data_IF_459015045404
#
_entry.id   IF_459015045404
#
_cell.length_a   1.000
_cell.length_b   1.000
_cell.length_c   1.000
_cell.angle_alpha   90.00
_cell.angle_beta   90.00
_cell.angle_gamma   90.00
#
_symmetry.space_group_name_H-M   'P 1'
#
loop_
_entity.id
_entity.type
_entity.pdbx_description
1 polymer ?
#
# COMPACT_ATOMS: atom_id res chain seq x y z
N UNK A 1 -0.31 -9.71 5.33
CA UNK A 1 0.71 -9.84 3.80
C UNK A 1 2.05 -9.84 4.03
N UNK A 2 2.82 -8.23 4.80
CA UNK A 2 3.43 -7.75 5.27
C UNK A 2 3.95 -8.94 5.96
N UNK A 3 3.45 -8.88 7.36
CA UNK A 3 4.18 -10.01 8.63
C UNK A 3 4.26 -11.46 7.98
N UNK A 4 3.30 -11.61 7.31
CA UNK A 4 3.36 -13.23 7.09
C UNK A 4 4.32 -13.61 5.92
N UNK A 5 4.95 -12.18 5.35
CA UNK A 5 6.68 -12.71 4.54
C UNK A 5 7.45 -13.21 5.44
N UNK A 6 7.34 -12.15 6.66
CA UNK A 6 8.51 -12.27 7.24
C UNK A 6 7.90 -13.16 8.89
N UNK A 7 7.42 -14.66 8.50
CA UNK A 7 7.27 -15.33 9.51
C UNK A 7 6.75 -15.51 10.31
N UNK A 8 5.40 -14.57 10.31
CA UNK A 8 4.23 -14.73 10.90
C UNK A 8 3.10 -15.54 10.82
N UNK A 9 2.68 -16.57 11.79
CA UNK A 9 1.38 -17.17 11.15
C UNK A 9 0.27 -16.54 10.76
N UNK A 10 -0.25 -15.76 9.69
CA UNK A 10 -1.13 -15.60 9.91
C UNK A 10 -2.39 -16.27 9.63
N UNK A 11 -3.21 -16.28 10.29
CA UNK A 11 -4.59 -17.28 9.99
C UNK A 11 -5.16 -16.36 9.45
N UNK A 12 -6.50 -16.29 7.98
CA UNK A 12 -7.26 -15.39 7.40
C UNK A 12 -8.59 -16.18 7.68
N UNK A 13 -9.33 -15.93 8.67
CA UNK A 13 -10.49 -16.15 8.55
C UNK A 13 -11.70 -15.80 8.03
N UNK A 14 -12.57 -16.28 7.12
CA UNK A 14 -13.56 -15.98 6.03
C UNK A 14 -14.91 -16.85 6.28
N UNK A 15 -15.83 -16.18 5.83
CA UNK A 15 -17.22 -16.86 6.29
C UNK A 15 -17.03 -18.00 5.82
N UNK A 16 -17.84 -19.39 5.88
CA UNK A 16 -17.92 -20.76 5.34
C UNK A 16 -19.26 -19.88 3.79
N UNK A 17 -18.63 -20.58 2.60
CA UNK A 17 -19.39 -20.52 1.32
C UNK A 17 -19.01 -19.65 0.74
N UNK A 18 -19.07 -18.38 1.22
CA UNK A 18 -19.13 -17.14 0.67
C UNK A 18 -17.58 -16.58 0.50
N UNK A 19 -16.58 -16.58 1.57
CA UNK A 19 -15.26 -16.03 1.45
C UNK A 19 -14.94 -14.65 1.73
N UNK A 20 -14.11 -13.93 1.18
CA UNK A 20 -13.62 -12.84 1.37
C UNK A 20 -13.78 -12.28 0.01
N UNK A 21 -14.68 -11.63 -0.42
CA UNK A 21 -14.74 -10.41 -1.51
C UNK A 21 -13.74 -10.29 -2.58
N UNK A 22 -12.57 -10.39 -1.91
CA UNK A 22 -10.96 -10.03 -2.93
C UNK A 22 -10.98 -11.25 -3.67
N UNK A 23 -11.73 -12.53 -3.04
CA UNK A 23 -11.84 -13.57 -4.26
C UNK A 23 -12.09 -13.83 -5.38
N UNK A 24 -13.40 -12.18 -5.62
CA UNK A 24 -14.23 -12.46 -6.66
C UNK A 24 -12.92 -11.38 -7.56
N UNK A 25 -12.36 -10.74 -7.21
CA UNK A 25 -11.17 -9.78 -7.96
C UNK A 25 -10.37 -10.07 -8.97
N UNK A 26 -10.96 -10.44 -10.27
CA UNK A 26 -10.34 -11.25 -11.10
C UNK A 26 -10.17 -10.27 -12.57
N UNK A 27 -8.96 -10.55 -12.82
CA UNK A 27 -8.83 -9.96 -14.13
C UNK A 27 -8.33 -11.13 -15.11
N UNK A 28 -9.60 -11.42 -16.16
CA UNK A 28 -9.66 -12.08 -17.44
C UNK A 28 -9.99 -13.49 -16.84
N UNK A 29 -10.79 -13.73 -15.50
CA UNK A 29 -10.81 -15.46 -14.92
C UNK A 29 -9.66 -15.15 -13.59
N UNK A 30 -8.59 -14.83 -13.89
CA UNK A 30 -7.33 -15.20 -12.70
C UNK A 30 -7.38 -13.97 -11.26
N UNK A 31 -7.78 -15.03 -10.58
CA UNK A 31 -7.53 -14.06 -8.91
C UNK A 31 -6.55 -13.69 -8.60
N UNK A 32 -5.44 -12.90 -9.35
CA UNK A 32 -4.50 -12.18 -9.47
C UNK A 32 -4.93 -11.31 -7.80
N UNK A 33 -5.36 -10.77 -7.51
CA UNK A 33 -5.36 -9.75 -5.98
C UNK A 33 -5.45 -10.77 -5.06
N UNK A 34 -6.25 -12.20 -5.07
CA UNK A 34 -5.55 -12.71 -4.02
C UNK A 34 -4.65 -13.76 -3.74
N UNK A 35 -4.49 -13.99 -5.06
CA UNK A 35 -3.07 -14.70 -5.07
C UNK A 35 -1.68 -14.02 -4.38
N UNK A 36 -2.15 -12.42 -4.55
CA UNK A 36 -0.62 -11.75 -4.24
C UNK A 36 -0.90 -11.56 -2.81
N UNK A 37 -2.10 -10.84 -3.09
CA UNK A 37 -2.14 -10.40 -1.11
C UNK A 37 -2.51 -11.30 -0.47
N UNK A 38 -3.03 -12.53 -0.63
CA UNK A 38 -3.01 -13.44 0.38
C UNK A 38 -1.69 -14.45 0.53
N UNK A 39 -0.90 -14.57 0.15
CA UNK A 39 0.44 -14.89 -0.14
C UNK A 39 0.19 -15.85 1.39
N UNK A 40 1.62 -16.62 1.91
CA UNK A 40 2.30 -16.85 3.06
C UNK A 40 0.53 -17.07 4.29
N UNK A 41 -0.15 -17.11 4.14
CA UNK A 41 -1.46 -16.85 5.09
C UNK A 41 -2.24 -18.23 5.15
N UNK A 42 -2.53 -19.07 6.42
CA UNK A 42 -3.26 -20.35 6.08
C UNK A 42 -4.66 -20.05 6.16
N UNK A 43 -5.76 -20.18 5.77
CA UNK A 43 -7.45 -20.02 5.58
C UNK A 43 -8.44 -21.23 6.39
N UNK A 44 -9.05 -20.64 6.93
CA UNK A 44 -10.29 -21.45 7.40
C UNK A 44 -11.28 -20.91 7.54
N UNK A 45 -12.75 -21.14 7.66
CA UNK A 45 -13.72 -21.15 7.32
C UNK A 45 -14.50 -20.38 8.97
N UNK A 46 -14.97 -19.47 9.03
CA UNK A 46 -15.77 -19.67 10.60
C UNK A 46 -17.15 -18.31 10.55
N UNK A 47 -18.09 -18.83 10.63
CA UNK A 47 -19.00 -18.24 10.72
C UNK A 47 -19.34 -17.16 12.12
N UNK A 48 -18.81 -16.56 12.63
CA UNK A 48 -19.19 -15.53 13.59
C UNK A 48 -20.38 -15.11 13.97
N UNK A 49 -21.63 -15.06 13.02
CA UNK A 49 -22.75 -15.27 13.35
C UNK A 49 -23.35 -16.07 13.93
N UNK A 50 -22.81 -17.76 14.18
CA UNK A 50 -23.95 -18.69 14.75
C UNK A 50 -22.67 -18.52 16.12
N UNK A 51 -23.63 -18.79 17.05
CA UNK A 51 -22.92 -19.73 18.65
C UNK A 51 -21.77 -20.04 18.61
N UNK A 52 -21.98 -21.26 17.34
CA UNK A 52 -21.09 -22.29 17.62
C UNK A 52 -19.74 -21.87 17.08
N UNK A 53 -19.98 -20.55 16.40
CA UNK A 53 -18.69 -20.18 15.64
C UNK A 53 -18.01 -19.50 16.78
N UNK A 54 -18.47 -18.76 17.53
CA UNK A 54 -17.84 -17.72 18.52
C UNK A 54 -17.24 -18.60 19.86
N UNK A 55 -18.03 -19.98 19.77
CA UNK A 55 -17.51 -20.90 21.03
C UNK A 55 -15.85 -20.79 20.28
N UNK A 56 -15.79 -21.30 18.96
CA UNK A 56 -14.78 -21.62 18.33
C UNK A 56 -13.44 -20.76 18.58
N UNK A 57 -14.17 -19.41 18.35
CA UNK A 57 -13.25 -18.22 18.63
C UNK A 57 -12.64 -18.30 19.90
N UNK A 58 -13.39 -18.10 20.59
CA UNK A 58 -13.03 -18.53 22.25
C UNK A 58 -12.19 -18.72 22.65
N UNK A 59 -11.93 -20.18 21.71
CA UNK A 59 -10.78 -21.20 21.99
C UNK A 59 -9.74 -20.93 21.30
N UNK A 60 -9.81 -20.13 20.07
CA UNK A 60 -8.48 -19.83 19.15
C UNK A 60 -7.97 -18.40 20.23
N UNK A 61 -8.86 -17.14 20.51
CA UNK A 61 -7.94 -16.15 20.77
C UNK A 61 -7.16 -15.86 22.21
N UNK A 62 -7.26 -16.88 23.08
CA UNK A 62 -6.10 -17.35 24.04
C UNK A 62 -4.91 -17.84 23.63
N UNK A 63 -4.25 -18.35 22.06
CA UNK A 63 -3.37 -18.36 21.50
C UNK A 63 -2.53 -18.09 20.06
N UNK A 64 -3.30 -16.52 20.36
CA UNK A 64 -3.50 -15.73 19.45
C UNK A 64 -2.74 -14.04 19.92
N UNK A 65 -1.30 -13.43 19.11
CA UNK A 65 -0.84 -12.24 19.46
C UNK A 65 -1.86 -11.16 19.40
N UNK A 66 -2.10 -10.84 18.11
CA UNK A 66 -3.41 -9.85 17.28
C UNK A 66 -4.52 -10.64 16.84
N UNK A 67 -5.42 -9.76 16.76
CA UNK A 67 -6.72 -10.37 15.96
C UNK A 67 -6.78 -8.90 15.18
N UNK A 68 -7.31 -8.88 14.00
CA UNK A 68 -7.11 -7.87 13.18
C UNK A 68 -8.39 -8.04 12.57
N UNK A 69 -9.39 -7.15 12.57
CA UNK A 69 -10.87 -6.75 11.83
C UNK A 69 -10.96 -5.69 11.21
N UNK A 70 -12.26 -5.51 10.42
CA UNK A 70 -11.85 -4.42 8.87
C UNK A 70 -13.54 -4.39 8.86
N UNK A 71 -14.51 -4.41 10.08
CA UNK A 71 -15.65 -4.90 10.30
C UNK A 71 -16.46 -2.94 10.23
N UNK A 72 -17.53 -2.68 9.55
CA UNK A 72 -17.75 -1.34 10.55
C UNK A 72 -18.11 -1.14 11.95
N UNK A 73 -17.50 -0.07 12.84
CA UNK A 73 -17.11 0.33 13.69
C UNK A 73 -18.72 -0.43 14.79
N UNK A 74 -18.45 -1.06 15.78
CA UNK A 74 -19.43 -1.57 16.28
C UNK A 74 -20.11 -2.92 16.38
N UNK A 75 -19.64 -3.77 14.97
CA UNK A 75 -19.81 -5.20 14.87
C UNK A 75 -19.36 -6.06 15.31
N UNK A 76 -18.15 -5.52 15.73
CA UNK A 76 -17.66 -6.64 16.94
C UNK A 76 -18.32 -6.55 17.94
N UNK A 77 -18.67 -5.93 18.83
CA UNK A 77 -19.40 -5.69 19.76
C UNK A 77 -20.47 -6.08 19.66
N UNK A 78 -21.53 -5.82 18.54
CA UNK A 78 -22.90 -6.59 18.40
C UNK A 78 -22.92 -8.05 18.18
N UNK A 79 -21.77 -8.70 18.03
CA UNK A 79 -21.29 -10.20 18.09
C UNK A 79 -21.48 -10.48 19.10
N UNK A 80 -21.07 -9.71 19.95
CA UNK A 80 -20.48 -10.14 22.09
C UNK A 80 -18.97 -10.20 21.65
N UNK A 81 -17.87 -9.78 20.91
CA UNK A 81 -16.55 -10.30 20.50
C UNK A 81 -15.96 -8.77 20.68
N UNK A 82 -16.65 -7.48 21.46
CA UNK A 82 -15.42 -6.46 21.48
C UNK A 82 -14.79 -6.87 22.42
N UNK A 83 -13.51 -5.91 22.37
CA UNK A 83 -12.03 -6.10 23.13
C UNK A 83 -12.16 -6.32 24.37
N UNK A 84 -13.40 -5.85 25.23
CA UNK A 84 -13.58 -5.82 26.63
C UNK A 84 -13.67 -7.60 26.72
N UNK A 85 -14.52 -8.02 25.99
CA UNK A 85 -14.73 -9.53 26.15
C UNK A 85 -13.50 -10.36 25.63
N UNK A 86 -13.06 -9.90 23.97
CA UNK A 86 -11.50 -10.46 23.59
C UNK A 86 -10.64 -10.57 25.18
N UNK A 87 -10.22 -9.38 25.11
CA UNK A 87 -9.49 -8.65 27.00
C UNK A 87 -9.77 -9.78 27.73
N UNK A 88 -10.68 -10.32 28.15
CA UNK A 88 -11.20 -11.03 29.25
C UNK A 88 -10.59 -12.62 29.26
N UNK A 89 -11.09 -13.44 27.84
CA UNK A 89 -10.12 -14.51 27.00
C UNK A 89 -8.57 -14.29 27.30
N UNK A 90 -8.00 -13.48 26.44
CA UNK A 90 -6.36 -12.98 26.86
C UNK A 90 -5.98 -11.39 26.94
N UNK A 91 -5.54 -11.69 28.11
CA UNK A 91 -5.28 -10.10 28.21
C UNK A 91 -3.96 -9.18 27.72
N UNK A 92 -2.96 -10.21 27.32
CA UNK A 92 -2.28 -9.75 26.27
C UNK A 92 -2.39 -9.72 24.57
N UNK A 93 -3.94 -9.66 24.30
CA UNK A 93 -4.23 -9.53 23.14
C UNK A 93 -4.06 -7.98 22.49
N UNK A 94 -3.93 -8.22 21.33
CA UNK A 94 -3.65 -6.72 20.98
C UNK A 94 -4.54 -7.02 19.30
N UNK A 95 -5.70 -5.83 19.47
CA UNK A 95 -6.49 -5.97 18.72
C UNK A 95 -6.60 -4.72 17.40
N UNK A 96 -6.08 -4.91 16.64
CA UNK A 96 -6.29 -4.09 15.67
C UNK A 96 -7.45 -3.93 14.48
N UNK A 97 -7.86 -2.65 14.59
CA UNK A 97 -9.17 -2.35 13.92
C UNK A 97 -9.25 -1.66 12.50
N UNK A 98 -9.21 -1.86 11.90
CA UNK A 98 -9.29 -1.09 10.28
C UNK A 98 -10.71 -0.20 9.92
N UNK A 99 -11.02 1.18 9.62
CA UNK A 99 -12.14 1.61 9.53
C UNK A 99 -11.62 2.58 7.94
N UNK A 100 -13.08 3.02 7.92
CA UNK A 100 -12.87 4.07 6.34
C UNK A 100 -12.16 5.33 7.33
N UNK A 101 -12.77 5.54 8.52
CA UNK A 101 -13.13 6.89 9.23
C UNK A 101 -12.73 6.67 10.52
N UNK A 102 -12.11 5.73 11.31
CA UNK A 102 -11.99 5.93 12.71
C UNK A 102 -13.05 5.09 13.07
N UNK A 103 -12.95 4.58 14.41
CA UNK A 103 -13.71 3.67 15.36
C UNK A 103 -15.05 5.41 15.94
N UNK A 104 -14.81 6.08 16.04
CA UNK A 104 -15.20 7.03 16.70
C UNK A 104 -15.39 8.22 15.30
N UNK A 105 -16.43 9.38 16.11
CA UNK A 105 -16.22 10.57 15.09
C UNK A 105 -17.67 10.48 14.46
N UNK A 106 -17.95 11.50 13.59
CA UNK A 106 -19.45 11.47 12.93
C UNK A 106 -19.80 10.81 11.64
N UNK A 107 -18.23 10.70 11.36
CA UNK A 107 -18.32 9.58 9.78
C UNK A 107 -17.94 8.46 10.25
N UNK A 108 -17.94 7.82 11.30
CA UNK A 108 -17.26 6.46 11.86
C UNK A 108 -18.19 4.97 11.29
N UNK A 109 -19.81 5.34 11.17
CA UNK A 109 -20.75 4.77 10.73
C UNK A 109 -20.93 4.39 8.77
N UNK A 110 -20.41 5.78 8.51
CA UNK A 110 -20.24 5.58 7.02
C UNK A 110 -19.15 5.11 6.21
N UNK A 111 -19.91 3.99 4.98
CA UNK A 111 -18.85 3.53 3.87
C UNK A 111 -18.01 4.00 4.00
N UNK A 112 -16.41 3.33 4.06
CA UNK A 112 -14.89 4.23 3.87
C UNK A 112 -14.69 3.36 3.63
N UNK A 113 -14.21 3.16 1.70
CA UNK A 113 -13.58 2.67 0.91
C UNK A 113 -12.62 3.52 0.31
N UNK A 114 -11.34 2.77 0.21
CA UNK A 114 -10.18 3.44 -0.34
C UNK A 114 -10.72 4.66 -1.39
N UNK A 115 -11.31 4.26 -2.36
CA UNK A 115 -11.50 5.26 -3.05
C UNK A 115 -12.17 6.97 -2.82
N UNK A 116 -13.23 6.41 -1.43
CA UNK A 116 -13.39 7.29 -1.31
C UNK A 116 -12.61 8.41 -0.35
N UNK A 117 -11.87 7.57 0.67
CA UNK A 117 -10.78 7.96 1.32
C UNK A 117 -9.47 8.75 0.48
N UNK A 118 -9.69 8.66 -0.42
CA UNK A 118 -8.30 9.03 -1.38
C UNK A 118 -9.13 10.05 -1.76
N UNK A 119 -10.68 10.72 -2.11
CA UNK A 119 -10.91 11.55 -2.91
C UNK A 119 -10.76 12.51 -1.33
N UNK A 120 -11.56 12.27 -0.09
CA UNK A 120 -11.92 12.80 0.58
C UNK A 120 -10.55 13.56 1.48
N UNK A 121 -9.23 12.54 1.46
CA UNK A 121 -7.89 13.69 2.08
C UNK A 121 -7.40 14.50 2.05
N UNK A 122 -7.75 14.91 0.54
CA UNK A 122 -6.86 16.24 -0.32
C UNK A 122 -5.86 15.47 -1.36
N UNK A 123 -6.05 14.12 -1.01
CA UNK A 123 -5.07 13.71 -2.25
C UNK A 123 -5.68 13.44 -3.70
N UNK A 124 -6.42 13.39 -4.08
CA UNK A 124 -7.37 13.99 -5.74
C UNK A 124 -7.23 15.69 -5.79
N UNK A 125 -7.88 16.08 -4.83
CA UNK A 125 -7.63 17.40 -5.27
C UNK A 125 -6.29 17.99 -5.68
N UNK A 126 -5.15 17.37 -4.95
CA UNK A 126 -3.39 17.79 -5.24
C UNK A 126 -3.19 17.29 -6.48
N UNK A 127 -3.28 16.08 -6.95
CA UNK A 127 -3.25 15.39 -8.03
C UNK A 127 -4.17 15.59 -9.13
N UNK A 128 -3.63 15.71 -10.96
CA UNK A 128 -3.90 16.14 -12.06
C UNK A 128 -3.47 17.26 -12.29
N UNK A 129 -3.58 17.52 -13.65
CA UNK A 129 -3.49 18.82 -14.85
C UNK A 129 -4.17 19.82 -13.92
N UNK A 130 -3.68 21.29 -13.89
CA UNK A 130 -3.88 21.85 -13.17
C UNK A 130 -6.05 22.71 -14.32
N UNK A 131 -6.06 22.56 -15.14
CA UNK A 131 -7.46 22.63 -16.20
C UNK A 131 -8.12 21.11 -16.20
N UNK A 132 -7.67 20.30 -15.31
CA UNK A 132 -8.37 18.57 -15.38
C UNK A 132 -8.70 18.29 -14.23
N UNK A 133 -9.85 17.17 -14.26
CA UNK A 133 -10.35 16.91 -13.09
C UNK A 133 -9.42 16.21 -11.87
N UNK A 134 -9.83 16.18 -10.82
CA UNK A 134 -8.94 15.33 -9.74
C UNK A 134 -8.67 13.89 -10.17
N UNK A 135 -7.78 14.03 -9.96
CA UNK A 135 -7.37 12.11 -10.02
C UNK A 135 -7.26 11.39 -8.46
N UNK A 136 -7.73 10.22 -8.63
CA UNK A 136 -7.89 9.23 -7.70
C UNK A 136 -6.48 8.25 -8.66
N UNK A 137 -5.94 7.51 -7.58
CA UNK A 137 -5.06 6.22 -8.10
C UNK A 137 -5.31 5.06 -8.64
N UNK A 138 -5.04 4.53 -9.66
CA UNK A 138 -5.03 3.35 -10.79
C UNK A 138 -5.29 2.19 -9.91
N UNK A 139 -4.78 2.06 -7.99
CA UNK A 139 -4.33 1.46 -7.12
C UNK A 139 -5.33 1.50 -6.46
N UNK A 140 -5.40 0.52 -4.94
CA UNK A 140 -6.31 0.97 -3.61
C UNK A 140 -4.58 1.48 -2.60
N UNK A 141 -4.37 2.79 -2.92
CA UNK A 141 -3.53 3.40 -2.67
C UNK A 141 -3.30 3.80 -0.95
N UNK A 142 -5.23 3.71 -0.43
CA UNK A 142 -4.89 4.42 1.10
C UNK A 142 -5.09 3.01 1.46
N UNK A 143 -5.55 1.76 1.20
CA UNK A 143 -5.73 0.31 1.72
C UNK A 143 -4.03 -0.06 1.74
N UNK A 144 -3.12 0.09 0.75
CA UNK A 144 -2.18 -0.39 0.96
C UNK A 144 -1.30 0.50 1.83
N UNK A 145 -0.95 2.01 1.72
CA UNK A 145 -0.90 2.87 2.64
C UNK A 145 -1.17 2.54 4.27
N UNK A 146 -2.51 2.30 4.54
CA UNK A 146 -3.26 1.47 6.14
C UNK A 146 -2.37 0.51 6.09
N UNK A 147 -2.21 -0.94 5.41
CA UNK A 147 -1.65 -1.81 5.39
C UNK A 147 -0.26 -1.95 6.05
N UNK A 148 0.52 -1.06 5.80
CA UNK A 148 2.04 -0.48 5.95
C UNK A 148 2.16 0.21 7.06
N UNK A 149 0.92 1.01 7.55
CA UNK A 149 0.96 1.38 8.85
C UNK A 149 0.10 0.44 10.11
N UNK A 150 -0.54 -0.32 9.63
CA UNK A 150 -1.11 -1.43 10.44
C UNK A 150 -0.01 -2.69 10.71
N UNK A 151 0.66 -3.00 10.13
CA UNK A 151 1.83 -4.29 10.15
C UNK A 151 2.77 -3.20 10.88
N UNK A 152 3.02 -1.35 11.07
CA UNK A 152 3.91 -1.28 11.83
C UNK A 152 3.56 -0.60 13.37
N UNK A 153 2.48 -0.33 13.32
CA UNK A 153 1.58 -0.77 14.79
C UNK A 153 1.22 -1.40 15.55
N UNK A 154 1.48 -2.93 14.62
CA UNK A 154 1.47 -4.06 15.33
C UNK A 154 2.76 -4.27 15.89
N UNK A 155 3.49 -3.90 15.12
CA UNK A 155 5.35 -4.46 15.81
C UNK A 155 5.28 -3.34 17.03
N UNK A 156 4.55 -2.40 17.11
CA UNK A 156 4.93 -1.52 18.60
C UNK A 156 3.64 -1.64 19.93
N UNK A 157 3.14 -2.51 19.15
CA UNK A 157 2.36 -2.65 20.18
C UNK A 157 2.77 -3.98 20.55
N UNK A 158 3.33 -4.95 19.83
CA UNK A 158 4.13 -6.27 20.35
C UNK A 158 5.27 -6.03 21.02
N UNK A 159 6.25 -5.09 20.62
CA UNK A 159 7.38 -4.66 21.22
C UNK A 159 6.88 -3.76 22.99
N UNK A 160 6.35 -3.28 22.72
CA UNK A 160 5.63 -2.37 24.17
C UNK A 160 5.10 -4.16 25.22
N UNK A 161 4.28 -4.43 24.31
CA UNK A 161 3.95 -5.26 25.49
C UNK A 161 5.07 -6.67 25.83
N UNK A 162 5.97 -6.65 25.00
CA UNK A 162 6.98 -7.93 25.34
C UNK A 162 7.78 -6.61 26.84
N UNK A 163 8.02 -5.43 26.22
CA UNK A 163 8.99 -5.08 27.27
C UNK A 163 8.13 -4.17 29.09
N UNK A 164 7.16 -4.01 28.62
CA UNK A 164 6.39 -3.49 29.96
C UNK A 164 4.76 -4.31 30.30
N UNK A 165 5.11 -5.85 31.01
CA UNK A 165 4.92 -6.15 31.88
C UNK A 165 2.98 -7.22 30.67
N UNK A 166 3.58 -7.14 29.77
CA UNK A 166 2.47 -8.40 28.66
C UNK A 166 0.76 -7.94 28.44
N UNK A 167 0.53 -6.52 28.51
CA UNK A 167 -0.58 -6.35 28.50
C UNK A 167 -0.89 -5.98 27.15
N UNK A 168 -1.95 -6.32 26.28
CA UNK A 168 -2.36 -6.12 25.20
C UNK A 168 -3.11 -5.07 24.76
N UNK A 169 -3.68 -4.17 24.00
CA UNK A 169 -4.03 -2.71 23.64
C UNK A 169 -4.93 -2.69 22.00
N UNK A 170 -5.87 -1.77 21.69
CA UNK A 170 -6.31 -1.86 20.74
C UNK A 170 -5.71 -0.58 19.79
N UNK A 171 -5.43 -0.83 18.85
CA UNK A 171 -4.98 -0.44 17.56
C UNK A 171 -6.51 0.35 16.91
N UNK A 172 -6.48 1.38 17.03
CA UNK A 172 -7.53 2.10 15.73
C UNK A 172 -6.65 2.43 14.52
N UNK A 173 -7.48 2.46 13.31
CA UNK A 173 -6.98 2.94 12.36
C UNK A 173 -7.85 3.14 11.01
N UNK A 174 -7.54 4.43 10.99
CA UNK A 174 -8.14 5.07 10.44
C UNK A 174 -7.76 4.73 8.30
N UNK A 175 -8.26 4.61 7.39
CA UNK A 175 -7.70 5.01 5.78
C UNK A 175 -7.28 6.27 5.91
N UNK A 176 -8.16 7.61 6.29
CA UNK A 176 -8.19 8.63 5.65
C UNK A 176 -6.72 9.53 6.87
N UNK A 177 -6.94 8.82 7.89
CA UNK A 177 -6.16 9.28 8.50
C UNK A 177 -4.34 8.65 8.24
N UNK A 178 -4.19 7.36 7.74
CA UNK A 178 -3.13 6.44 7.07
C UNK A 178 -2.67 7.59 5.80
N UNK A 179 -3.74 8.24 5.10
CA UNK A 179 -2.93 8.38 3.92
C UNK A 179 -3.02 9.78 3.94
N UNK A 180 -3.85 10.49 4.91
CA UNK A 180 -3.35 12.32 4.76
C UNK A 180 -2.27 12.42 5.66
N UNK A 181 -1.62 11.46 6.35
CA UNK A 181 -0.45 11.58 6.99
C UNK A 181 1.18 11.53 5.76
N UNK A 182 0.59 11.33 4.54
CA UNK A 182 2.08 10.96 4.12
C UNK A 182 1.67 12.18 2.35
N UNK A 183 0.45 13.12 3.09
CA UNK A 183 0.85 14.14 2.00
C UNK A 183 1.37 15.12 1.87
N UNK A 184 2.68 15.18 2.66
CA UNK A 184 3.31 16.16 3.26
C UNK A 184 2.80 17.35 4.46
N UNK A 185 3.14 18.47 4.12
CA UNK A 185 3.28 19.61 5.06
C UNK A 185 1.53 20.23 4.70
N UNK A 186 0.93 19.95 3.71
CA UNK A 186 -0.67 20.75 3.69
C UNK A 186 -1.01 21.34 4.59
N UNK A 187 -1.10 20.72 5.84
CA UNK A 187 -1.97 21.04 6.96
C UNK A 187 -1.16 22.29 7.69
N UNK A 188 0.13 22.22 7.71
CA UNK A 188 1.16 23.61 8.09
C UNK A 188 0.94 24.71 7.64
N UNK A 189 1.04 24.21 5.88
CA UNK A 189 0.91 25.08 5.38
C UNK A 189 -0.13 26.12 5.22
N UNK A 190 -1.39 25.27 4.99
CA UNK A 190 -3.20 26.00 5.28
C UNK A 190 -2.69 26.55 6.28
N UNK A 191 -2.46 26.10 7.74
CA UNK A 191 -2.61 26.46 9.11
C UNK A 191 -1.70 28.38 9.14
N UNK A 192 -0.27 27.90 8.90
CA UNK A 192 0.25 29.35 8.51
C UNK A 192 0.08 30.10 7.49
N UNK A 193 -0.86 29.96 6.30
CA UNK A 193 -0.03 31.09 5.38
C UNK A 193 -1.67 30.96 4.76
N UNK A 194 -2.90 29.87 5.34
CA UNK A 194 -3.86 29.90 4.26
C UNK A 194 -3.52 29.36 2.74
N UNK A 195 -2.32 28.52 2.74
CA UNK A 195 -1.65 28.26 1.43
C UNK A 195 -2.80 26.78 1.36
N UNK A 196 -3.75 26.66 0.19
CA UNK A 196 -4.03 25.74 -0.58
C UNK A 196 -3.41 25.26 -1.58
N UNK A 197 -2.72 23.92 -1.88
CA UNK A 197 -2.43 22.98 -2.76
C UNK A 197 -3.20 22.95 -3.84
N UNK A 198 -3.31 23.53 -4.98
CA UNK A 198 -3.82 22.92 -5.99
C UNK A 198 -3.18 21.95 -7.13
N UNK A 199 -3.77 21.37 -8.12
CA UNK A 199 -3.32 20.40 -9.33
C UNK A 199 -2.45 21.49 -9.69
N UNK A 200 -1.20 20.55 -10.49
CA UNK A 200 -0.25 21.26 -10.90
C UNK A 200 0.91 20.17 -12.11
N UNK A 201 -0.19 19.13 -12.72
CA UNK A 201 0.41 17.52 -13.55
C UNK A 201 1.94 17.40 -12.69
N UNK A 202 2.77 17.06 -13.19
CA UNK A 202 3.94 16.45 -12.60
C UNK A 202 4.93 17.31 -12.26
N UNK A 203 4.34 18.69 -12.20
CA UNK A 203 5.48 19.89 -11.57
C UNK A 203 5.74 19.50 -9.85
N UNK A 204 6.60 20.51 -9.47
CA UNK A 204 7.04 20.72 -7.90
C UNK A 204 6.81 22.29 -7.87
N UNK A 205 6.10 22.04 -6.72
CA UNK A 205 6.05 23.96 -6.10
C UNK A 205 7.49 24.36 -5.03
N UNK A 206 8.45 23.18 -4.97
CA UNK A 206 9.78 23.34 -4.75
C UNK A 206 10.92 23.58 -5.30
N UNK A 207 10.70 22.95 -6.54
CA UNK A 207 12.15 22.83 -7.65
C UNK A 207 11.44 22.41 -9.13
N UNK A 208 12.20 23.15 -10.08
CA UNK A 208 12.46 23.23 -11.48
C UNK A 208 13.85 22.74 -11.78
N UNK A 209 13.41 22.22 -13.06
CA UNK A 209 12.92 21.68 -13.72
C UNK A 209 12.44 20.40 -13.03
N UNK A 210 11.01 19.88 -12.91
CA UNK A 210 10.33 18.39 -12.90
C UNK A 210 8.98 18.56 -13.59
N UNK A 211 8.89 17.31 -13.87
CA UNK A 211 7.81 16.85 -14.52
C UNK A 211 8.24 15.56 -15.42
N UNK A 212 7.11 14.96 -16.26
CA UNK A 212 7.13 14.05 -17.24
C UNK A 212 7.18 15.04 -18.41
N UNK A 213 8.41 14.13 -19.41
CA UNK A 213 8.09 14.99 -20.48
C UNK A 213 7.94 13.79 -21.69
N UNK A 214 7.60 13.74 -22.88
CA UNK A 214 7.28 13.08 -23.75
C UNK A 214 8.29 12.96 -24.75
N UNK A 215 9.04 12.01 -25.80
CA UNK A 215 10.05 11.77 -26.54
C UNK A 215 9.67 11.87 -27.92
N UNK A 216 10.86 11.76 -28.29
CA UNK A 216 9.93 11.84 -30.47
C UNK A 216 9.79 10.53 -30.81
N UNK A 217 9.86 9.80 -29.92
CA UNK A 217 9.30 8.62 -29.87
C UNK A 217 8.07 7.86 -29.66
N UNK A 218 7.43 9.00 -28.64
CA UNK A 218 6.14 8.83 -27.97
C UNK A 218 6.27 8.10 -26.43
N UNK A 219 7.40 7.98 -25.93
CA UNK A 219 7.46 7.55 -24.96
C UNK A 219 7.53 8.56 -23.66
N UNK A 220 8.13 8.32 -22.10
CA UNK A 220 7.87 9.23 -21.86
C UNK A 220 9.40 9.05 -20.20
N UNK A 221 9.60 10.64 -20.32
CA UNK A 221 11.00 11.04 -19.45
C UNK A 221 10.50 12.02 -17.78
N UNK A 222 10.87 11.41 -17.01
CA UNK A 222 10.46 11.56 -15.46
C UNK A 222 11.58 12.37 -15.19
N UNK A 223 11.89 13.68 -15.02
CA UNK A 223 12.67 14.53 -14.85
C UNK A 223 12.85 15.74 -12.98
N UNK A 224 13.72 15.39 -12.43
CA UNK A 224 13.86 15.88 -11.15
C UNK A 224 14.84 16.71 -10.88
N UNK A 225 14.95 17.77 -11.21
CA UNK A 225 16.04 18.66 -11.00
C UNK A 225 16.14 19.61 -9.20
N UNK A 226 15.76 18.67 -8.29
CA UNK A 226 15.20 18.36 -6.37
C UNK A 226 16.35 19.92 -5.96
N UNK A 227 17.51 20.04 -6.43
CA UNK A 227 18.56 20.56 -5.76
C UNK A 227 18.78 21.15 -6.96
N UNK A 228 20.18 22.72 -6.81
CA UNK A 228 20.45 23.69 -7.76
C UNK A 228 21.69 22.96 -8.88
N UNK A 229 22.11 22.38 -8.56
CA UNK A 229 23.43 21.21 -8.94
C UNK A 229 22.76 20.54 -9.97
N UNK A 230 21.79 20.03 -9.32
CA UNK A 230 21.00 18.99 -10.56
C UNK A 230 20.11 19.49 -11.60
N UNK A 231 19.76 20.66 -11.00
CA UNK A 231 19.42 21.54 -12.44
C UNK A 231 20.11 21.94 -13.39
N UNK A 232 21.10 22.90 -12.70
CA UNK A 232 22.13 23.44 -13.82
C UNK A 232 22.56 22.01 -14.35
N UNK A 233 23.30 20.58 -14.10
CA UNK A 233 23.52 19.39 -14.47
C UNK A 233 22.77 19.34 -15.56
N UNK A 234 21.00 19.36 -15.28
CA UNK A 234 20.09 19.02 -16.19
C UNK A 234 20.50 20.18 -17.86
N UNK A 235 20.27 21.21 -16.91
CA UNK A 235 20.10 22.12 -18.35
C UNK A 235 21.77 22.04 -19.35
N UNK A 236 22.68 21.62 -18.64
CA UNK A 236 24.07 21.76 -19.48
C UNK A 236 23.70 20.98 -20.75
N UNK A 237 23.61 19.78 -19.59
CA UNK A 237 23.37 18.31 -20.47
C UNK A 237 22.77 17.99 -21.81
N UNK A 238 21.58 18.58 -21.29
CA UNK A 238 20.66 18.94 -22.91
C UNK A 238 21.03 20.43 -23.40
N UNK A 239 21.93 21.03 -23.29
CA UNK A 239 22.26 21.95 -24.10
C UNK A 239 21.78 23.42 -23.78
N UNK A 240 20.87 24.09 -22.83
CA UNK A 240 19.94 24.10 -22.50
C UNK A 240 20.61 25.43 -21.61
N UNK A 241 22.13 25.24 -21.56
CA UNK A 241 22.95 26.23 -20.14
C UNK A 241 22.75 27.83 -19.93
N UNK A 242 22.53 28.17 -21.67
CA UNK A 242 22.28 29.46 -21.87
C UNK A 242 21.04 29.89 -20.01
N UNK A 243 20.26 29.07 -20.21
CA UNK A 243 19.31 29.58 -19.40
C UNK A 243 19.68 30.16 -18.34
N UNK A 244 20.92 29.30 -17.62
CA UNK A 244 21.34 29.62 -16.21
C UNK A 244 21.76 31.41 -15.86
N UNK A 245 21.80 31.63 -16.84
CA UNK A 245 21.99 33.64 -17.57
C UNK A 245 20.70 34.17 -17.18
N UNK A 246 19.80 33.75 -17.44
CA UNK A 246 18.59 34.32 -17.62
C UNK A 246 18.27 34.54 -16.21
N UNK A 247 17.76 35.62 -15.60
CA UNK A 247 17.08 36.23 -14.64
C UNK A 247 16.17 35.08 -14.01
N UNK A 248 15.40 34.84 -14.88
CA UNK A 248 13.67 34.05 -14.80
C UNK A 248 14.15 32.81 -14.09
N UNK A 249 15.46 32.25 -14.56
CA UNK A 249 16.17 30.37 -14.58
C UNK A 249 17.44 30.42 -14.10
N UNK A 250 18.29 31.43 -13.13
CA UNK A 250 19.26 31.51 -12.44
C UNK A 250 19.04 31.27 -11.32
N UNK A 251 18.18 31.20 -10.37
CA UNK A 251 18.02 30.39 -8.99
C UNK A 251 16.69 29.46 -9.13
N UNK A 252 16.56 28.79 -8.29
CA UNK A 252 15.31 27.95 -7.99
C UNK A 252 14.33 28.44 -8.12
N UNK A 253 13.95 29.17 -7.18
CA UNK A 253 12.77 30.30 -6.83
C UNK A 253 12.08 30.96 -8.32
N UNK A 254 13.04 31.51 -9.07
CA UNK A 254 13.14 32.08 -10.46
C UNK A 254 12.33 31.39 -11.16
N UNK A 255 12.75 29.45 -11.38
CA UNK A 255 12.54 28.71 -11.90
C UNK A 255 11.48 27.93 -11.50
N UNK A 256 10.97 27.65 -10.33
CA UNK A 256 9.69 27.98 -9.98
C UNK A 256 8.73 29.03 -10.33
N UNK A 257 9.01 30.03 -10.39
CA UNK A 257 8.01 30.80 -10.49
C UNK A 257 7.80 31.09 -11.83
N UNK A 258 8.78 30.98 -13.27
CA UNK A 258 8.75 30.64 -14.37
C UNK A 258 8.86 29.01 -15.06
N UNK A 259 8.23 28.52 -14.46
CA UNK A 259 7.99 26.85 -14.28
C UNK A 259 7.14 26.61 -16.05
N UNK A 260 6.39 27.20 -16.69
CA UNK A 260 6.12 27.19 -17.52
C UNK A 260 7.07 27.08 -19.08
N UNK A 261 7.77 28.77 -18.75
CA UNK A 261 8.66 28.75 -19.55
C UNK A 261 10.15 27.74 -20.04
N UNK A 262 10.11 27.61 -18.55
CA UNK A 262 11.02 26.21 -18.26
C UNK A 262 11.02 25.17 -18.55
N UNK A 263 9.55 24.37 -18.54
CA UNK A 263 8.96 23.17 -19.17
C UNK A 263 9.28 22.66 -20.42
N UNK A 264 8.65 24.48 -21.09
CA UNK A 264 8.40 24.28 -22.72
C UNK A 264 10.27 24.19 -23.19
N UNK A 265 10.53 24.60 -22.73
CA UNK A 265 12.42 24.82 -23.16
C UNK A 265 12.86 22.84 -23.26
N UNK A 266 12.50 22.44 -21.53
CA UNK A 266 12.74 21.34 -21.46
C UNK A 266 12.02 20.33 -22.84
N UNK A 267 10.78 20.83 -22.53
CA UNK A 267 10.27 19.83 -23.56
C UNK A 267 10.75 19.76 -25.17
N UNK A 268 10.63 20.98 -25.59
CA UNK A 268 11.65 20.99 -26.78
C UNK A 268 12.64 19.99 -26.80
N UNK A 269 13.35 20.18 -25.95
CA UNK A 269 14.83 19.54 -25.46
C UNK A 269 14.55 17.78 -25.86
N UNK A 270 13.93 17.30 -24.70
CA UNK A 270 13.66 15.76 -25.07
C UNK A 270 12.98 15.47 -25.86
N UNK A 271 11.75 16.12 -26.30
CA UNK A 271 10.93 15.83 -27.15
C UNK A 271 11.69 16.03 -29.03
N UNK A 272 12.74 16.64 -29.00
CA UNK A 272 13.71 16.32 -29.85
C UNK A 272 14.69 15.19 -30.38
N UNK A 273 14.42 13.92 -29.26
CA UNK A 273 15.27 12.92 -28.85
C UNK A 273 14.75 11.63 -28.78
N UNK A 274 14.69 10.44 -29.60
CA UNK A 274 13.84 9.00 -29.06
C UNK A 274 14.58 9.02 -27.68
N UNK A 275 13.73 7.95 -27.44
CA UNK A 275 13.97 7.51 -25.60
C UNK A 275 15.31 6.75 -25.58
N UNK A 276 16.30 6.30 -26.73
CA UNK A 276 17.57 5.51 -26.66
C UNK A 276 18.10 7.10 -26.56
N UNK A 277 18.35 7.97 -27.07
CA UNK A 277 18.99 8.85 -27.31
C UNK A 277 19.24 9.70 -26.07
N UNK A 278 17.63 10.37 -25.73
CA UNK A 278 17.81 10.62 -24.32
C UNK A 278 18.44 10.09 -22.81
N UNK A 279 17.98 8.37 -23.23
CA UNK A 279 19.00 7.70 -22.20
C UNK A 279 20.91 7.87 -22.23
N UNK A 280 20.36 7.66 -23.36
CA UNK A 280 22.15 8.31 -23.87
C UNK A 280 23.10 9.61 -23.17
N UNK A 281 22.22 10.56 -23.34
CA UNK A 281 22.35 11.92 -22.24
C UNK A 281 22.33 11.99 -21.09
N UNK A 282 21.56 11.19 -20.51
CA UNK A 282 21.39 10.91 -18.94
C UNK A 282 22.47 10.12 -18.36
N UNK A 283 22.97 9.42 -19.12
CA UNK A 283 23.99 8.77 -18.91
C UNK A 283 25.43 9.58 -19.13
N UNK A 284 25.44 10.14 -19.94
CA UNK A 284 26.66 10.93 -20.33
C UNK A 284 26.50 11.98 -19.45
N UNK A 285 26.05 12.37 -19.01
CA UNK A 285 25.84 14.01 -17.91
C UNK A 285 25.67 13.28 -16.22
N UNK A 286 25.15 12.15 -16.04
CA UNK A 286 24.70 11.64 -14.87
C UNK A 286 23.86 12.62 -14.45
N UNK A 287 22.85 12.24 -15.38
CA UNK A 287 21.99 13.08 -14.76
C UNK A 287 20.46 12.93 -14.08
N UNK A 288 20.05 13.58 -13.16
CA UNK A 288 18.25 12.94 -12.60
C UNK A 288 16.98 13.29 -13.53
N UNK A 289 16.89 11.70 -14.17
CA UNK A 289 15.84 11.41 -15.05
C UNK A 289 16.08 9.93 -15.54
N UNK A 290 14.76 9.38 -15.42
CA UNK A 290 14.52 8.07 -16.17
C UNK A 290 13.49 7.89 -16.83
N UNK A 291 13.36 6.76 -17.54
CA UNK A 291 12.07 6.36 -18.19
C UNK A 291 10.95 5.95 -17.40
N UNK A 292 9.69 6.65 -18.02
CA UNK A 292 8.66 5.97 -16.79
C UNK A 292 8.04 4.58 -17.80
N UNK A 293 8.62 3.87 -16.45
CA UNK A 293 8.72 2.28 -16.73
C UNK A 293 7.23 1.67 -16.81
N UNK A 294 6.66 0.90 -17.64
CA UNK A 294 5.54 -0.15 -17.98
C UNK A 294 6.63 -1.25 -16.75
N UNK A 295 5.19 -2.13 -15.90
CA UNK A 295 5.56 -3.48 -15.74
C UNK A 295 6.25 -4.37 -16.71
N UNK A 296 6.02 -4.23 -17.85
CA UNK A 296 7.12 -5.01 -18.76
C UNK A 296 8.35 -4.71 -18.90
N UNK A 297 8.57 -3.35 -19.13
CA UNK A 297 9.78 -2.72 -19.05
C UNK A 297 10.96 -2.97 -17.50
N UNK A 298 10.29 -3.21 -16.31
CA UNK A 298 10.49 -3.31 -14.79
C UNK A 298 10.84 -5.13 -14.82
N UNK A 299 9.96 -5.89 -15.85
CA UNK A 299 10.35 -7.19 -15.81
C UNK A 299 11.95 -7.40 -16.52
N UNK A 300 12.01 -6.80 -17.77
CA UNK A 300 12.87 -6.60 -18.25
C UNK A 300 14.32 -6.17 -18.17
N UNK A 301 14.24 -5.76 -17.30
CA UNK A 301 15.60 -4.71 -16.84
C UNK A 301 16.56 -5.43 -15.44
N UNK A 302 17.98 -5.25 -16.18
CA UNK A 302 18.98 -5.85 -15.87
C UNK A 302 18.76 -5.92 -14.24
N UNK A 303 19.16 -4.38 -14.03
CA UNK A 303 18.88 -3.97 -12.25
C UNK A 303 17.64 -4.79 -11.97
N UNK A 304 16.70 -4.71 -12.10
CA UNK A 304 15.39 -5.10 -11.02
C UNK A 304 15.57 -6.72 -10.63
N UNK A 305 16.15 -7.32 -12.17
CA UNK A 305 16.41 -8.73 -12.01
C UNK A 305 17.60 -8.96 -11.50
N UNK A 306 18.47 -8.51 -11.48
CA UNK A 306 19.78 -8.51 -9.96
C UNK A 306 19.15 -8.08 -8.79
N UNK A 307 18.03 -7.55 -8.61
CA UNK A 307 17.48 -7.39 -7.45
C UNK A 307 17.00 -8.02 -6.63
N UNK A 308 15.85 -9.29 -8.11
CA UNK A 308 14.93 -10.42 -7.70
C UNK A 308 13.55 -9.80 -6.91
N UNK A 309 13.50 -8.65 -7.78
CA UNK A 309 12.64 -7.69 -7.71
C UNK A 309 10.84 -8.12 -7.81
N UNK A 310 11.01 -9.61 -8.92
CA UNK A 310 9.96 -10.47 -9.02
C UNK A 310 10.40 -11.85 -8.97
N UNK A 311 9.28 -12.90 -8.00
CA UNK A 311 9.15 -14.39 -7.88
C UNK A 311 7.89 -14.93 -8.51
N UNK A 312 8.66 -16.05 -8.91
CA UNK A 312 7.39 -16.95 -9.37
C UNK A 312 7.28 -17.96 -8.70
N UNK A 313 5.90 -17.94 -8.43
CA UNK A 313 5.57 -18.39 -7.33
C UNK A 313 4.24 -20.24 -7.28
N UNK A 314 4.55 -21.21 -7.41
CA UNK A 314 3.86 -22.35 -8.03
C UNK A 314 1.87 -21.67 -7.46
N UNK A 315 1.49 -22.62 -7.92
CA UNK A 315 -0.31 -22.51 -7.99
C UNK A 315 -0.61 -23.68 -8.56
N UNK A 316 -1.85 -24.10 -8.12
CA UNK A 316 -2.33 -25.36 -8.69
C UNK A 316 -2.48 -25.15 -10.53
N UNK A 317 -2.99 -23.58 -11.20
CA UNK A 317 -2.67 -22.82 -12.36
C UNK A 317 -2.15 -23.22 -13.03
N UNK A 318 -0.40 -23.54 -12.36
CA UNK A 318 0.94 -22.78 -13.04
C UNK A 318 1.34 -21.84 -11.95
N UNK A 319 2.57 -20.66 -12.45
CA UNK A 319 2.97 -20.52 -12.22
C UNK A 319 2.77 -18.84 -11.95
N UNK A 320 2.49 -17.49 -10.89
CA UNK A 320 2.14 -16.62 -10.87
C UNK A 320 3.34 -15.86 -10.57
N UNK A 321 3.52 -14.74 -11.21
CA UNK A 321 4.64 -13.81 -10.98
C UNK A 321 4.28 -12.24 -10.56
N UNK A 322 5.20 -12.73 -9.18
CA UNK A 322 4.33 -11.22 -8.25
C UNK A 322 5.79 -10.31 -7.69
N UNK A 323 5.53 -9.76 -6.84
CA UNK A 323 6.56 -9.55 -6.47
C UNK A 323 6.92 -9.43 -4.92
N UNK A 324 8.33 -9.43 -5.20
CA UNK A 324 9.57 -10.07 -3.74
C UNK A 324 8.86 -9.66 -2.43
N UNK A 325 9.35 -9.85 -1.63
CA UNK A 325 9.17 -9.50 -0.42
C UNK A 325 10.18 -8.33 -0.29
N UNK A 326 9.41 -7.25 0.51
CA UNK A 326 10.21 -5.35 0.96
C UNK A 326 10.10 -5.57 2.05
N UNK A 327 11.00 -4.71 2.95
CA UNK A 327 12.53 -4.84 2.87
C UNK A 327 13.38 -6.06 2.49
N UNK A 328 14.50 -5.95 2.41
CA UNK A 328 15.26 -7.02 2.62
C UNK A 328 16.49 -7.08 3.88
N UNK A 329 15.49 -7.91 4.56
CA UNK A 329 16.95 -7.89 6.29
C UNK A 329 17.86 -9.16 6.11
N UNK A 330 19.03 -8.55 6.47
CA UNK A 330 20.07 -9.31 6.32
C UNK A 330 19.98 -10.54 7.10
N UNK A 331 19.88 -10.39 8.05
CA UNK A 331 19.52 -11.86 9.35
C UNK A 331 18.11 -12.28 9.06
N UNK A 332 17.22 -12.29 8.88
CA UNK A 332 15.74 -12.35 8.86
C UNK A 332 15.53 -12.27 7.72
N UNK A 333 15.96 -12.55 6.41
CA UNK A 333 14.86 -12.03 5.37
C UNK A 333 13.71 -12.79 5.33
N UNK A 334 12.61 -11.97 4.59
CA UNK A 334 11.49 -12.13 4.02
C UNK A 334 11.46 -13.23 2.80
N UNK A 335 10.21 -14.06 3.03
CA UNK A 335 9.94 -15.30 1.86
C UNK A 335 8.57 -15.51 1.22
N UNK A 336 8.46 -15.62 -0.04
CA UNK A 336 7.17 -16.20 -0.58
C UNK A 336 6.97 -17.52 -0.59
N UNK A 337 6.46 -18.32 0.16
CA UNK A 337 6.42 -19.40 0.61
C UNK A 337 5.11 -19.93 -0.80
N UNK A 338 4.14 -19.35 -0.59
CA UNK A 338 3.13 -19.69 -0.97
C UNK A 338 2.37 -18.96 -1.69
N UNK A 339 1.33 -18.86 -2.55
CA UNK A 339 0.43 -18.24 -2.96
C UNK A 339 -1.29 -17.97 -2.04
N UNK A 340 -2.10 -17.21 -2.48
CA UNK A 340 -3.24 -17.01 -1.53
C UNK A 340 -4.15 -18.49 -2.03
N UNK A 341 -4.53 -19.10 -0.99
CA UNK A 341 -4.78 -20.39 -1.09
C UNK A 341 -6.79 -20.56 -0.87
N UNK A 342 -7.35 -21.96 -1.61
CA UNK A 342 -8.24 -21.60 -1.42
C UNK A 342 -8.84 -21.57 -0.42
N UNK A 343 -10.65 -21.29 -0.36
CA UNK A 343 -11.31 -21.49 0.83
C UNK A 343 -11.25 -22.29 2.09
N UNK A 344 -11.45 -22.07 3.28
CA UNK A 344 -10.98 -23.53 3.92
C UNK A 344 -10.04 -24.53 4.04
N UNK A 345 -8.64 -24.19 2.79
CA UNK A 345 -7.72 -24.94 2.75
C UNK A 345 -7.16 -25.42 3.85
N UNK A 346 -7.03 -24.86 5.25
CA UNK A 346 -6.26 -25.25 6.28
C UNK A 346 -7.41 -25.92 7.86
N UNK A 347 -8.48 -25.76 7.02
CA UNK A 347 -9.37 -25.88 8.45
C UNK A 347 -8.75 -27.32 9.52
N UNK A 348 -8.91 -28.20 8.79
CA UNK A 348 -8.12 -29.43 9.69
C UNK A 348 -7.18 -29.21 10.25
N UNK A 349 -6.05 -28.47 9.82
CA UNK A 349 -4.91 -28.53 10.07
C UNK A 349 -4.98 -27.70 11.40
N UNK A 350 -5.41 -26.51 11.41
CA UNK A 350 -5.07 -25.02 12.05
C UNK A 350 -6.41 -25.55 12.78
N UNK A 351 -7.45 -26.19 13.08
CA UNK A 351 -8.46 -26.45 14.09
C UNK A 351 -7.86 -27.59 14.83
N UNK A 352 -7.34 -28.65 14.08
CA UNK A 352 -6.55 -29.21 14.95
C UNK A 352 -5.46 -29.01 16.18
N UNK A 353 -4.64 -27.57 15.66
CA UNK A 353 -3.77 -27.29 16.61
C UNK A 353 -4.35 -26.32 17.78
N UNK A 354 -5.61 -25.85 17.46
CA UNK A 354 -6.29 -25.27 18.74
C UNK A 354 -7.22 -26.60 19.32
N UNK A 355 -7.22 -27.49 19.34
CA UNK A 355 -7.57 -29.01 19.97
C UNK A 355 -8.74 -28.80 19.39
N UNK A 356 -9.23 -28.74 18.43
CA UNK A 356 -10.64 -29.65 17.42
C UNK A 356 -10.43 -30.22 16.93
N UNK A 357 -10.74 -31.32 17.07
CA UNK A 357 -10.54 -32.66 16.42
C UNK A 357 -11.65 -32.93 15.31
N UNK A 358 -11.11 -33.72 14.94
CA UNK A 358 -12.34 -34.57 13.68
C UNK A 358 -13.81 -34.66 13.75
N UNK A 359 -13.87 -35.05 14.59
CA UNK A 359 -15.03 -35.41 14.59
C UNK A 359 -15.86 -34.31 15.60
N UNK A 360 -15.36 -33.42 15.81
CA UNK A 360 -15.76 -31.72 16.62
C UNK A 360 -15.88 -30.79 15.20
N UNK A 361 -14.91 -30.88 14.16
CA UNK A 361 -14.84 -30.57 13.05
C UNK A 361 -16.22 -31.05 12.13
N UNK A 362 -16.42 -32.40 11.82
CA UNK A 362 -17.34 -32.53 11.32
C UNK A 362 -18.95 -31.82 11.84
N UNK A 363 -18.81 -32.17 13.18
CA UNK A 363 -20.09 -31.74 13.98
C UNK A 363 -20.25 -30.14 13.39
N UNK A 364 -19.04 -29.51 13.47
CA UNK A 364 -19.45 -28.14 13.26
C UNK A 364 -19.23 -27.36 12.11
N UNK A 365 -19.26 -28.34 11.05
CA UNK A 365 -19.16 -28.15 9.41
C UNK A 365 -20.80 -28.71 9.05
N UNK A 366 -21.09 -29.76 9.81
CA UNK A 366 -22.56 -29.56 9.58
C UNK A 366 -23.76 -28.76 10.17
N UNK A 367 -23.34 -28.08 10.99
CA UNK A 367 -24.02 -27.17 12.01
C UNK A 367 -23.57 -25.28 10.83
N UNK A 368 -22.82 -25.47 9.64
CA UNK A 368 -22.58 -24.53 9.17
C UNK A 368 -21.79 -23.17 9.97
N UNK A 369 -21.14 -23.73 10.90
CA UNK A 369 -20.06 -22.87 11.74
C UNK A 369 -18.70 -22.71 11.11
N UNK A 370 -17.54 -24.28 10.59
CA UNK A 370 -16.92 -24.02 9.81
C UNK A 370 -16.76 -24.23 8.40
#
# INVERSE_FOLDING_TARGET
>A
MLLADFGADVIKVEQPGTGDPLRQWTTQGHPFWWQVYGRNKRYITLNLKAPEGRAVLQRLVPQVDVVMESFVPGTLERMGLGYDVLRQWHPGLILARISGWGQDGPLSQRPGFGTLVEAASGFAAMNGEPDGPPIVPGFPMADMTTGLYCSNAIMFALYHRHMHGGQGQVIDLALFESLFSVLGPMAAEYGALGLERTRQGSRSRNSGPRGCFATSDGEWLAVSGSTPRMAERFLEGYGLGALLSDPRFATNEARVAHAEALDAAVRAAIGARTLAENLAVIAGHDLTAVHVQTVKDIARDPHWRARHLLVDVPTASGAVRMQNVTPRLSETPGDVQWSGGELGAHNAEVYAQFGIDEEEQRRLAGAGAI
#
